data_IF_881305342554
#
_entry.id   IF_881305342554
#
_cell.length_a   1.000
_cell.length_b   1.000
_cell.length_c   1.000
_cell.angle_alpha   90.00
_cell.angle_beta   90.00
_cell.angle_gamma   90.00
#
_symmetry.space_group_name_H-M   'P 1'
#
loop_
_entity.id
_entity.type
_entity.pdbx_description
1 polymer ?
#
# COMPACT_ATOMS: atom_id res chain seq x y z
N UNK A 1 -21.50 28.67 8.42
CA UNK A 1 -21.79 27.46 7.82
C UNK A 1 -21.26 26.99 6.50
N UNK A 2 -20.52 25.71 6.76
CA UNK A 2 -19.76 25.92 4.70
C UNK A 2 -21.20 25.82 4.21
N UNK A 3 -21.07 26.71 2.84
CA UNK A 3 -21.72 26.07 1.62
C UNK A 3 -21.92 24.81 0.73
N UNK A 4 -22.78 24.14 1.18
CA UNK A 4 -22.83 22.40 0.51
C UNK A 4 -22.99 22.87 -1.39
N UNK A 5 -24.30 23.43 -1.74
CA UNK A 5 -24.74 23.83 -3.44
C UNK A 5 -24.38 25.38 -3.56
N UNK A 6 -23.73 25.41 -4.75
CA UNK A 6 -23.80 26.25 -5.51
C UNK A 6 -25.09 26.29 -6.83
N UNK A 7 -25.91 27.23 -6.74
CA UNK A 7 -27.21 27.13 -7.74
C UNK A 7 -27.15 28.81 -8.42
N UNK A 8 -26.91 28.26 -9.67
CA UNK A 8 -26.61 29.83 -10.86
C UNK A 8 -27.52 29.04 -11.90
N UNK A 9 -28.25 30.20 -12.27
CA UNK A 9 -29.57 30.07 -13.51
C UNK A 9 -30.12 31.21 -13.38
N UNK A 10 -30.46 32.38 -14.37
CA UNK A 10 -30.80 33.25 -14.57
C UNK A 10 -32.20 33.43 -14.08
N UNK A 11 -33.07 32.18 -14.34
CA UNK A 11 -34.47 32.47 -14.50
C UNK A 11 -35.07 32.17 -12.39
N UNK A 12 -35.56 33.15 -11.84
CA UNK A 12 -35.51 32.77 -10.18
C UNK A 12 -36.42 31.95 -10.17
N UNK A 13 -37.45 31.87 -10.67
CA UNK A 13 -38.44 30.53 -10.09
C UNK A 13 -37.93 29.24 -10.20
N UNK A 14 -36.61 28.82 -11.04
CA UNK A 14 -36.19 27.56 -11.18
C UNK A 14 -34.59 27.34 -9.94
N UNK A 15 -34.22 28.63 -10.19
CA UNK A 15 -33.21 28.55 -8.81
C UNK A 15 -34.31 28.46 -7.51
N UNK A 16 -35.41 28.95 -7.17
CA UNK A 16 -35.87 29.04 -6.02
C UNK A 16 -36.43 27.35 -5.73
N UNK A 17 -36.74 26.95 -6.90
CA UNK A 17 -37.05 25.53 -7.07
C UNK A 17 -35.94 24.81 -6.32
N UNK A 18 -35.39 24.96 -7.28
CA UNK A 18 -33.83 24.26 -6.76
C UNK A 18 -33.35 24.53 -5.66
N UNK A 19 -33.61 25.18 -5.04
CA UNK A 19 -33.12 25.49 -3.68
C UNK A 19 -33.85 24.97 -2.49
N UNK A 20 -34.74 25.37 -2.43
CA UNK A 20 -36.08 24.32 -1.79
C UNK A 20 -36.23 23.16 -2.04
N UNK A 21 -36.13 22.26 -3.06
CA UNK A 21 -35.90 20.74 -3.30
C UNK A 21 -34.41 20.19 -2.81
N UNK A 22 -33.17 20.97 -2.49
CA UNK A 22 -32.33 20.80 -1.39
C UNK A 22 -32.19 21.41 -0.46
N UNK A 23 -32.35 22.31 0.43
CA UNK A 23 -33.10 22.63 1.45
C UNK A 23 -34.13 21.60 2.26
N UNK A 24 -35.21 20.95 1.55
CA UNK A 24 -35.79 20.08 2.55
C UNK A 24 -35.00 18.61 2.29
N UNK A 25 -34.07 18.30 2.11
CA UNK A 25 -33.22 17.32 1.76
C UNK A 25 -31.87 17.82 2.80
N UNK A 26 -31.73 18.91 3.30
CA UNK A 26 -31.11 19.45 4.67
C UNK A 26 -29.56 19.87 3.84
N UNK A 27 -29.05 20.22 2.64
CA UNK A 27 -28.07 20.83 2.05
C UNK A 27 -28.16 22.16 2.21
N UNK A 28 -27.24 23.05 2.63
CA UNK A 28 -27.05 24.33 2.79
C UNK A 28 -26.44 24.88 1.51
N UNK A 29 -27.47 25.96 0.89
CA UNK A 29 -27.16 26.34 -0.71
C UNK A 29 -27.05 27.86 -0.52
N UNK A 30 -26.77 28.37 -1.72
CA UNK A 30 -25.90 29.69 -2.12
C UNK A 30 -26.33 29.42 -3.35
N UNK A 31 -26.89 31.08 -4.08
CA UNK A 31 -28.11 30.92 -5.18
C UNK A 31 -27.05 31.98 -6.16
N UNK A 32 -26.66 31.96 -7.31
CA UNK A 32 -26.31 33.45 -8.25
C UNK A 32 -27.06 33.64 -9.18
N UNK A 33 -27.56 34.60 -9.45
CA UNK A 33 -28.43 35.01 -10.71
C UNK A 33 -27.27 35.18 -12.23
N UNK A 34 -26.16 34.78 -12.00
CA UNK A 34 -25.22 34.90 -13.50
C UNK A 34 -23.89 34.44 -12.87
N UNK A 35 -22.89 34.32 -14.04
CA UNK A 35 -21.60 34.08 -13.95
C UNK A 35 -20.95 35.09 -13.08
N UNK A 36 -20.88 36.32 -13.00
CA UNK A 36 -19.82 37.33 -12.26
C UNK A 36 -20.61 37.04 -10.64
N UNK A 37 -21.60 37.22 -9.90
CA UNK A 37 -21.72 36.43 -9.15
C UNK A 37 -21.22 35.04 -8.62
N UNK A 38 -21.97 34.03 -9.20
CA UNK A 38 -21.27 32.68 -9.34
C UNK A 38 -19.43 32.96 -9.13
N UNK A 39 -18.79 33.72 -9.58
CA UNK A 39 -17.31 33.78 -9.96
C UNK A 39 -16.87 33.89 -8.38
N UNK A 40 -17.73 35.48 -7.57
CA UNK A 40 -17.37 35.84 -6.41
C UNK A 40 -17.94 34.75 -5.21
N UNK A 41 -18.64 33.85 -5.27
CA UNK A 41 -19.02 32.97 -4.62
C UNK A 41 -18.54 32.28 -4.36
N UNK A 42 -17.61 31.36 -5.46
CA UNK A 42 -16.53 30.51 -5.72
C UNK A 42 -15.35 30.71 -5.23
N UNK A 43 -14.87 31.93 -5.65
CA UNK A 43 -13.76 32.69 -4.77
C UNK A 43 -13.93 33.13 -3.02
N UNK A 44 -14.61 33.47 -2.48
CA UNK A 44 -15.10 33.66 -1.07
C UNK A 44 -15.40 32.65 -0.40
N UNK A 45 -15.99 31.40 -0.85
CA UNK A 45 -16.53 30.40 -0.29
C UNK A 45 -16.89 29.31 -1.18
N UNK A 46 -15.48 28.37 -1.30
CA UNK A 46 -16.10 27.07 -2.64
C UNK A 46 -17.08 26.44 -2.12
N UNK A 47 -17.81 25.77 -2.69
CA UNK A 47 -18.99 24.55 -2.74
C UNK A 47 -18.34 23.84 -2.22
N UNK A 48 -18.98 22.77 -1.77
CA UNK A 48 -19.04 21.33 -2.51
C UNK A 48 -19.69 21.04 -3.73
N UNK A 49 -20.45 21.61 -4.22
CA UNK A 49 -20.74 21.00 -5.74
C UNK A 49 -21.56 22.33 -6.19
N UNK A 50 -21.81 22.34 -7.50
CA UNK A 50 -22.19 23.51 -8.21
C UNK A 50 -23.15 22.99 -9.18
N UNK A 51 -24.29 23.99 -9.40
CA UNK A 51 -25.45 23.51 -10.40
C UNK A 51 -25.30 24.63 -11.27
N UNK A 52 -25.15 24.51 -12.20
CA UNK A 52 -25.24 25.41 -13.58
C UNK A 52 -26.05 25.40 -14.81
N UNK A 53 -26.79 26.50 -14.61
CA UNK A 53 -27.46 26.86 -15.96
C UNK A 53 -26.76 26.81 -17.40
N UNK A 54 -26.96 26.55 -18.44
CA UNK A 54 -26.34 26.77 -19.63
C UNK A 54 -26.13 28.42 -20.10
N UNK A 55 -27.69 28.14 -20.56
CA UNK A 55 -27.98 29.65 -20.91
C UNK A 55 -28.52 30.60 -20.13
N UNK A 56 -27.74 31.39 -19.47
CA UNK A 56 -27.75 32.48 -18.76
C UNK A 56 -28.21 34.00 -19.70
N UNK A 57 -28.95 34.64 -19.80
CA UNK A 57 -29.30 35.65 -20.80
C UNK A 57 -29.09 36.92 -20.85
N UNK A 58 -28.24 37.27 -19.39
CA UNK A 58 -28.02 38.79 -18.67
C UNK A 58 -26.76 38.46 -18.13
N UNK A 59 -25.89 37.56 -18.51
CA UNK A 59 -24.73 37.05 -18.16
C UNK A 59 -23.24 37.54 -19.25
N UNK A 60 -22.55 37.74 -18.30
CA UNK A 60 -21.33 38.14 -19.21
C UNK A 60 -20.51 37.02 -19.69
N UNK A 61 -20.95 35.58 -19.15
CA UNK A 61 -20.51 34.40 -20.01
C UNK A 61 -21.40 33.75 -19.53
N UNK A 62 -21.68 32.56 -20.80
CA UNK A 62 -22.38 31.46 -20.65
C UNK A 62 -22.32 30.03 -19.46
N UNK A 63 -22.81 29.53 -19.20
CA UNK A 63 -22.45 28.07 -18.37
C UNK A 63 -21.81 27.65 -18.75
N UNK A 64 -21.37 27.23 -19.77
CA UNK A 64 -20.07 26.47 -20.57
C UNK A 64 -19.04 26.70 -20.45
N UNK A 65 -18.41 28.63 -20.44
CA UNK A 65 -17.54 29.37 -19.98
C UNK A 65 -17.17 29.40 -18.68
N UNK A 66 -18.54 29.17 -17.90
CA UNK A 66 -18.41 29.41 -16.32
C UNK A 66 -17.78 28.21 -16.06
N UNK A 67 -18.57 27.07 -16.66
CA UNK A 67 -17.49 25.33 -16.27
C UNK A 67 -16.54 25.78 -16.10
N UNK A 68 -15.75 25.81 -17.97
CA UNK A 68 -14.07 25.94 -17.98
C UNK A 68 -13.60 26.62 -17.13
N UNK A 69 -13.92 27.76 -16.63
CA UNK A 69 -13.44 28.78 -15.96
C UNK A 69 -13.19 28.51 -14.09
N UNK A 70 -14.51 27.35 -13.61
CA UNK A 70 -14.32 27.26 -12.87
C UNK A 70 -13.35 25.76 -12.43
N UNK A 71 -13.37 24.46 -13.65
CA UNK A 71 -12.81 23.81 -13.86
C UNK A 71 -11.10 24.26 -13.98
N UNK A 72 -10.98 25.10 -14.19
CA UNK A 72 -9.40 25.92 -14.21
C UNK A 72 -8.70 25.85 -12.98
N UNK A 73 -10.09 26.79 -11.54
CA UNK A 73 -9.18 26.88 -10.70
C UNK A 73 -9.65 26.08 -9.83
N UNK A 74 -11.11 24.96 -9.64
CA UNK A 74 -11.36 24.00 -8.63
C UNK A 74 -10.99 22.65 -9.68
N UNK A 75 -10.70 22.31 -10.18
CA UNK A 75 -10.52 20.45 -10.68
C UNK A 75 -11.29 19.84 -10.58
N UNK A 76 -11.58 19.53 -8.98
CA UNK A 76 -12.16 18.78 -8.70
C UNK A 76 -13.72 18.77 -8.04
N UNK A 77 -13.96 20.24 -8.19
CA UNK A 77 -15.63 20.48 -7.65
C UNK A 77 -16.33 20.13 -8.77
N UNK A 78 -17.36 18.96 -8.58
CA UNK A 78 -18.19 18.37 -9.56
C UNK A 78 -19.31 19.20 -9.68
N UNK A 79 -19.74 19.59 -10.98
CA UNK A 79 -20.51 20.63 -11.98
C UNK A 79 -21.71 20.08 -12.14
N UNK A 80 -22.81 19.87 -12.32
CA UNK A 80 -23.84 19.58 -12.45
C UNK A 80 -24.21 20.48 -13.78
N UNK A 81 -24.63 19.97 -15.12
CA UNK A 81 -25.05 21.39 -16.20
C UNK A 81 -26.64 21.35 -16.12
N UNK A 82 -26.87 22.23 -16.30
CA UNK A 82 -28.73 22.77 -16.24
C UNK A 82 -28.92 23.04 -17.53
N UNK A 83 -29.97 22.86 -18.50
CA UNK A 83 -30.59 23.03 -19.87
C UNK A 83 -32.26 23.16 -19.99
N UNK A 84 -32.53 24.20 -20.57
CA UNK A 84 -33.93 23.95 -20.79
C UNK A 84 -34.27 23.76 -22.45
N UNK A 85 -32.86 23.66 -23.29
CA UNK A 85 -32.56 23.74 -24.70
C UNK A 85 -31.38 22.91 -25.24
N UNK A 86 -31.37 21.97 -24.30
CA UNK A 86 -30.24 20.82 -24.40
C UNK A 86 -30.58 20.12 -25.70
N UNK A 87 -29.72 20.26 -26.34
CA UNK A 87 -29.21 19.32 -27.76
C UNK A 87 -27.92 18.32 -27.56
N UNK A 88 -28.21 16.83 -27.77
CA UNK A 88 -27.35 16.04 -27.45
C UNK A 88 -25.72 16.22 -27.33
N UNK A 89 -25.43 17.31 -28.43
CA UNK A 89 -24.17 18.47 -29.14
C UNK A 89 -23.76 18.80 -27.95
N UNK A 90 -24.67 19.91 -26.98
CA UNK A 90 -23.99 21.04 -25.91
C UNK A 90 -24.05 20.05 -24.71
N UNK A 91 -24.85 18.66 -24.71
CA UNK A 91 -24.48 17.61 -23.45
C UNK A 91 -23.12 17.03 -23.75
N UNK A 92 -23.24 16.89 -24.17
CA UNK A 92 -21.39 15.88 -25.02
C UNK A 92 -20.49 17.03 -24.87
N UNK A 93 -20.87 18.27 -25.16
CA UNK A 93 -19.88 19.23 -24.68
C UNK A 93 -19.76 19.75 -23.47
N UNK A 94 -20.37 19.98 -22.83
CA UNK A 94 -20.75 19.93 -21.33
C UNK A 94 -19.58 18.82 -20.46
N UNK A 95 -19.74 17.37 -20.88
CA UNK A 95 -19.52 16.61 -20.13
C UNK A 95 -17.76 16.27 -20.71
N UNK A 96 -17.50 16.97 -21.93
CA UNK A 96 -16.07 16.82 -22.43
C UNK A 96 -14.87 17.96 -21.57
N UNK A 97 -15.78 18.99 -21.14
CA UNK A 97 -15.35 20.32 -20.50
C UNK A 97 -15.17 20.17 -19.01
N UNK A 98 -15.63 18.90 -18.82
CA UNK A 98 -15.32 18.66 -17.03
C UNK A 98 -16.84 18.62 -16.66
N UNK A 99 -17.52 18.90 -17.21
CA UNK A 99 -19.21 18.55 -16.11
C UNK A 99 -19.55 17.03 -15.49
N UNK A 100 -19.88 16.78 -14.08
CA UNK A 100 -19.69 15.30 -13.69
C UNK A 100 -20.79 14.94 -14.74
N UNK A 101 -22.13 16.06 -14.62
CA UNK A 101 -23.55 15.55 -15.49
C UNK A 101 -24.43 16.38 -16.46
N UNK A 102 -25.84 16.03 -17.17
CA UNK A 102 -26.46 17.16 -17.30
C UNK A 102 -27.70 16.83 -17.19
N UNK A 103 -28.40 17.69 -16.64
CA UNK A 103 -29.72 17.54 -16.66
C UNK A 103 -30.54 18.01 -17.87
N UNK A 104 -31.60 17.73 -18.34
CA UNK A 104 -32.50 18.67 -19.12
C UNK A 104 -33.58 19.23 -18.06
N UNK A 105 -33.84 20.44 -18.57
CA UNK A 105 -35.34 21.32 -17.88
C UNK A 105 -36.61 20.47 -18.90
N UNK A 106 -37.95 20.39 -18.45
CA UNK A 106 -38.20 20.08 -17.24
C UNK A 106 -37.89 18.66 -16.25
N UNK A 107 -37.10 18.93 -15.41
CA UNK A 107 -36.90 17.84 -14.77
C UNK A 107 -37.69 17.67 -12.96
N UNK A 108 -37.46 15.93 -13.17
CA UNK A 108 -38.41 15.54 -11.78
C UNK A 108 -37.50 16.16 -10.58
N UNK A 109 -37.76 16.23 -9.49
CA UNK A 109 -37.13 16.39 -8.11
C UNK A 109 -36.64 15.08 -7.83
N UNK A 110 -36.80 14.05 -8.17
CA UNK A 110 -36.31 12.77 -7.42
C UNK A 110 -34.99 12.74 -8.44
N UNK A 111 -34.72 13.04 -9.73
CA UNK A 111 -33.65 12.82 -10.30
C UNK A 111 -32.45 13.59 -10.40
N UNK A 112 -32.92 15.20 -9.80
CA UNK A 112 -32.16 16.21 -9.64
C UNK A 112 -31.12 15.39 -8.04
N UNK A 113 -31.79 15.06 -6.98
CA UNK A 113 -31.40 14.78 -5.83
C UNK A 113 -30.87 13.56 -5.93
N UNK A 114 -30.74 12.47 -6.71
CA UNK A 114 -30.45 11.18 -7.53
C UNK A 114 -28.83 11.94 -7.54
N UNK A 115 -28.46 12.62 -8.87
CA UNK A 115 -27.83 13.38 -9.19
C UNK A 115 -26.93 13.90 -8.10
N UNK A 116 -27.20 15.20 -7.57
CA UNK A 116 -26.66 15.68 -6.44
C UNK A 116 -26.05 14.75 -5.47
N UNK A 117 -26.83 13.85 -4.71
CA UNK A 117 -26.03 12.72 -3.98
C UNK A 117 -24.85 12.21 -4.74
N UNK A 118 -24.81 11.23 -5.71
CA UNK A 118 -24.25 10.73 -6.87
C UNK A 118 -22.78 11.70 -6.72
N UNK A 119 -23.08 12.74 -7.18
CA UNK A 119 -21.95 13.84 -7.57
C UNK A 119 -21.13 14.29 -6.12
N UNK A 120 -21.58 14.02 -5.25
CA UNK A 120 -21.41 14.01 -3.84
C UNK A 120 -20.45 13.21 -3.03
N UNK A 121 -20.82 11.84 -3.51
CA UNK A 121 -20.20 10.76 -2.81
C UNK A 121 -19.13 10.82 -3.82
N UNK A 122 -19.66 10.57 -5.16
CA UNK A 122 -18.07 11.01 -6.24
C UNK A 122 -17.24 11.72 -5.82
N UNK A 123 -17.17 12.63 -5.20
CA UNK A 123 -16.26 13.96 -4.96
C UNK A 123 -15.77 13.58 -4.00
N UNK A 124 -16.59 13.09 -2.96
CA UNK A 124 -16.54 12.67 -1.63
C UNK A 124 -15.07 11.45 -1.80
N UNK A 125 -15.50 10.54 -2.27
CA UNK A 125 -14.95 9.23 -3.10
C UNK A 125 -13.21 9.86 -3.07
N UNK A 126 -13.24 10.82 -4.30
CA UNK A 126 -12.22 11.05 -5.02
C UNK A 126 -11.31 11.89 -3.78
N UNK A 127 -11.96 13.00 -2.69
CA UNK A 127 -10.99 12.94 -2.27
C UNK A 127 -10.57 12.52 -1.03
N UNK A 128 -11.54 11.57 0.07
CA UNK A 128 -10.59 10.30 0.44
C UNK A 128 -9.84 9.67 -0.21
N UNK A 129 -9.56 9.32 -1.45
CA UNK A 129 -8.68 8.87 -2.43
C UNK A 129 -7.34 9.40 -2.49
N UNK A 130 -7.47 11.07 -2.89
CA UNK A 130 -6.77 11.74 -2.83
C UNK A 130 -5.57 11.98 -1.38
N UNK A 131 -6.60 12.47 -0.19
CA UNK A 131 -6.65 12.03 1.30
C UNK A 131 -5.37 11.30 1.53
N UNK A 132 -6.02 9.79 0.65
CA UNK A 132 -5.25 8.84 1.38
C UNK A 132 -4.28 8.65 0.58
N UNK A 133 -4.19 9.07 -0.37
CA UNK A 133 -2.81 9.25 -1.72
C UNK A 133 -1.39 10.26 -0.71
N UNK A 134 -1.88 10.97 -0.30
CA UNK A 134 -1.30 12.40 0.44
C UNK A 134 -1.16 12.05 1.57
N UNK A 135 -1.97 11.13 2.38
CA UNK A 135 -1.45 10.45 3.49
C UNK A 135 -0.09 9.51 3.39
N UNK A 136 -0.46 8.50 2.53
CA UNK A 136 0.88 8.02 1.88
C UNK A 136 1.92 8.76 1.28
N UNK A 137 1.63 10.06 0.94
CA UNK A 137 3.11 10.91 -0.20
C UNK A 137 2.62 11.86 1.06
N UNK A 138 3.25 12.18 2.60
CA UNK A 138 3.60 13.22 2.95
C UNK A 138 4.78 14.15 1.87
N UNK A 139 4.49 14.73 1.45
CA UNK A 139 5.30 15.69 0.52
C UNK A 139 6.89 15.49 0.74
N UNK A 140 7.59 14.78 1.01
CA UNK A 140 8.75 14.25 1.01
C UNK A 140 8.69 13.40 -0.01
N UNK A 141 9.54 13.13 -1.26
CA UNK A 141 9.94 12.27 -2.43
C UNK A 141 10.04 10.84 -1.19
N UNK A 142 9.42 9.80 -1.29
CA UNK A 142 9.91 8.78 -0.63
C UNK A 142 11.27 8.27 -0.53
N UNK A 143 11.48 8.35 0.58
CA UNK A 143 13.19 8.02 1.41
C UNK A 143 13.20 6.62 1.94
N UNK A 144 14.51 5.82 0.68
CA UNK A 144 14.70 4.81 1.84
C UNK A 144 16.03 5.35 3.22
N UNK A 145 15.12 5.09 4.52
CA UNK A 145 16.00 5.08 5.94
C UNK A 145 17.08 4.05 5.75
N UNK A 146 18.25 4.68 6.52
CA UNK A 146 18.97 3.73 7.06
C UNK A 146 20.27 3.88 6.76
N UNK A 147 20.80 4.14 7.16
CA UNK A 147 22.49 4.15 7.69
C UNK A 147 23.66 3.06 7.01
N UNK A 148 23.16 1.57 7.56
CA UNK A 148 23.49 0.44 7.38
C UNK A 148 24.15 0.36 5.82
N UNK A 149 25.61 -0.20 5.62
CA UNK A 149 26.51 -0.86 4.61
C UNK A 149 25.54 -1.22 3.47
N UNK A 150 24.74 -1.90 3.73
CA UNK A 150 23.96 -2.81 3.02
C UNK A 150 23.06 -1.57 2.27
N UNK A 151 22.21 -0.71 2.87
CA UNK A 151 21.37 0.25 2.73
C UNK A 151 22.02 1.24 1.80
N UNK A 152 23.49 1.33 1.85
CA UNK A 152 24.12 2.62 1.33
C UNK A 152 24.18 1.92 -0.05
N UNK A 153 24.51 0.76 -0.04
CA UNK A 153 24.76 -0.24 -1.37
C UNK A 153 23.43 -0.40 -2.56
N UNK A 154 22.41 -0.49 -1.57
CA UNK A 154 20.92 -0.27 -2.34
C UNK A 154 20.76 1.23 -2.91
N UNK A 155 20.65 2.40 -2.39
CA UNK A 155 20.86 3.56 -2.74
C UNK A 155 21.47 3.91 -3.65
N UNK A 156 22.81 2.94 -4.33
CA UNK A 156 23.72 3.23 -5.24
C UNK A 156 23.68 2.69 -6.15
N UNK A 157 23.12 1.50 -5.82
CA UNK A 157 22.07 0.74 -6.88
C UNK A 157 21.37 1.16 -7.59
N UNK A 158 19.94 2.15 -7.16
CA UNK A 158 19.08 2.48 -7.32
C UNK A 158 19.58 4.01 -8.38
N UNK A 159 20.56 4.65 -7.76
CA UNK A 159 20.58 5.89 -8.51
C UNK A 159 21.62 5.42 -10.12
N UNK A 160 22.11 4.09 -9.91
CA UNK A 160 22.52 3.74 -11.40
C UNK A 160 21.27 2.95 -11.75
N UNK A 161 20.11 2.37 -11.68
CA UNK A 161 19.24 1.44 -12.44
C UNK A 161 18.20 2.91 -12.67
N UNK A 162 17.91 3.47 -11.87
CA UNK A 162 16.41 4.62 -12.12
C UNK A 162 16.63 5.47 -13.50
N UNK A 163 18.04 6.07 -14.08
CA UNK A 163 17.82 6.45 -15.36
C UNK A 163 17.86 5.80 -16.22
N UNK A 164 18.20 4.63 -16.23
CA UNK A 164 17.48 3.61 -17.11
C UNK A 164 16.42 3.17 -17.66
N UNK A 165 16.04 2.64 -18.94
CA UNK A 165 14.56 2.01 -18.91
C UNK A 165 14.49 0.69 -18.92
N UNK A 166 15.46 -0.08 -17.85
CA UNK A 166 15.40 -1.27 -17.80
C UNK A 166 14.34 -1.90 -16.94
N UNK A 167 13.93 -3.02 -16.82
CA UNK A 167 13.07 -3.47 -16.25
C UNK A 167 13.97 -3.57 -14.85
N UNK A 168 12.68 -4.08 -13.79
CA UNK A 168 13.49 -3.97 -12.47
C UNK A 168 12.55 -5.29 -11.72
N UNK A 169 13.50 -6.30 -11.37
CA UNK A 169 12.89 -7.34 -10.18
C UNK A 169 13.52 -7.13 -8.72
N UNK A 170 12.42 -6.62 -8.19
CA UNK A 170 13.28 -6.37 -6.51
C UNK A 170 12.50 -7.44 -6.02
N UNK A 171 13.43 -8.21 -5.04
CA UNK A 171 13.56 -9.53 -4.69
C UNK A 171 13.62 -8.94 -3.21
N UNK A 172 13.29 -9.57 -1.72
CA UNK A 172 13.59 -9.61 -0.68
C UNK A 172 12.03 -10.14 0.13
N UNK A 173 11.95 -10.38 1.43
CA UNK A 173 11.33 -10.57 2.33
C UNK A 173 10.10 -9.32 2.69
N UNK A 174 8.56 -10.20 3.03
CA UNK A 174 7.69 -9.49 3.20
C UNK A 174 7.86 -8.34 4.32
N UNK A 175 7.06 -6.80 3.92
CA UNK A 175 7.67 -5.96 4.79
C UNK A 175 9.12 -5.28 4.95
N UNK A 176 10.09 -5.92 3.82
CA UNK A 176 11.34 -5.09 3.75
C UNK A 176 11.34 -3.68 3.15
N UNK A 177 10.53 -3.30 2.56
CA UNK A 177 10.08 -2.05 1.81
C UNK A 177 10.15 -2.16 -0.16
N UNK A 178 10.28 -3.32 -0.66
CA UNK A 178 10.61 -3.18 -1.88
C UNK A 178 9.49 -2.41 -2.84
N UNK A 179 8.12 -2.02 -2.12
CA UNK A 179 7.42 -0.63 -2.71
C UNK A 179 8.07 0.19 -2.83
N UNK A 180 8.32 1.07 -1.96
CA UNK A 180 9.52 2.18 -1.27
C UNK A 180 10.68 2.40 -2.53
N UNK A 181 11.49 1.05 -2.49
CA UNK A 181 12.30 0.72 -3.45
C UNK A 181 12.07 1.24 -4.75
N UNK A 182 11.15 0.47 -5.47
CA UNK A 182 10.05 0.65 -6.46
C UNK A 182 9.99 2.18 -6.85
N UNK A 183 9.03 2.91 -5.95
CA UNK A 183 9.07 4.30 -5.68
C UNK A 183 10.61 5.04 -6.36
N UNK A 184 11.25 4.90 -5.30
CA UNK A 184 12.58 5.58 -5.52
C UNK A 184 13.04 5.61 -6.90
N UNK A 185 13.38 4.19 -7.35
CA UNK A 185 13.48 4.10 -8.71
C UNK A 185 12.61 4.66 -10.43
N UNK A 186 11.39 4.70 -9.50
CA UNK A 186 10.71 5.41 -10.59
C UNK A 186 11.23 7.04 -10.14
N UNK A 187 10.85 7.60 -9.12
CA UNK A 187 11.18 9.14 -8.82
C UNK A 187 12.51 9.63 -9.33
N UNK A 188 13.61 9.15 -9.28
CA UNK A 188 14.53 9.33 -9.91
C UNK A 188 15.21 8.82 -11.64
N UNK A 189 14.32 8.63 -12.16
CA UNK A 189 13.85 8.14 -13.25
C UNK A 189 13.42 9.75 -14.31
N UNK A 190 13.94 9.00 -15.27
CA UNK A 190 12.88 10.27 -16.67
C UNK A 190 11.44 10.41 -16.38
N UNK A 191 11.06 9.04 -15.63
CA UNK A 191 9.37 9.32 -15.67
C UNK A 191 8.65 9.72 -13.99
N UNK A 192 9.57 10.28 -13.66
CA UNK A 192 9.18 11.27 -12.05
C UNK A 192 8.33 11.81 -12.19
N UNK A 193 7.50 12.65 -13.18
CA UNK A 193 6.69 13.35 -13.18
C UNK A 193 5.10 12.96 -13.91
N UNK A 194 5.52 11.33 -14.54
CA UNK A 194 4.47 10.42 -14.77
C UNK A 194 3.82 9.34 -13.94
N UNK A 195 2.85 8.80 -14.17
CA UNK A 195 2.24 8.04 -13.04
C UNK A 195 2.91 7.06 -12.74
N UNK A 196 2.66 6.47 -11.35
CA UNK A 196 3.50 5.40 -10.96
C UNK A 196 2.15 4.69 -10.73
N UNK A 197 1.64 3.23 -11.13
CA UNK A 197 0.78 2.81 -11.00
C UNK A 197 0.96 1.32 -10.56
N UNK A 198 0.07 0.70 -9.41
CA UNK A 198 0.70 -0.44 -8.43
C UNK A 198 -0.52 -1.30 -9.01
N UNK A 199 0.04 -2.46 -9.09
CA UNK A 199 -0.79 -3.98 -9.32
C UNK A 199 -0.65 -4.68 -8.06
N UNK A 200 -1.63 -4.85 -7.46
CA UNK A 200 -1.21 -5.84 -6.47
C UNK A 200 -1.81 -7.08 -6.62
N UNK A 201 -1.35 -8.03 -6.87
CA UNK A 201 -1.37 -9.30 -7.82
C UNK A 201 -1.45 -10.37 -6.50
N UNK A 202 -1.64 -9.67 -5.39
CA UNK A 202 -2.16 -10.79 -4.61
C UNK A 202 -3.73 -10.32 -3.82
N UNK A 203 -4.37 -9.68 -4.21
CA UNK A 203 -5.38 -8.88 -4.33
C UNK A 203 -6.38 -8.85 -5.74
N UNK A 204 -6.05 -8.75 -6.33
CA UNK A 204 -6.73 -9.20 -7.87
C UNK A 204 -7.25 -10.78 -7.83
N UNK A 205 -8.76 -10.52 -8.27
CA UNK A 205 -9.39 -11.55 -8.16
C UNK A 205 -9.23 -11.87 -9.11
N UNK A 206 -8.94 -13.91 -9.18
CA UNK A 206 -8.48 -14.67 -10.16
C UNK A 206 -9.16 -14.54 -11.43
N UNK A 207 -10.23 -13.99 -11.47
CA UNK A 207 -12.03 -14.32 -12.78
C UNK A 207 -11.43 -13.02 -13.37
N UNK A 208 -11.12 -11.82 -12.26
CA UNK A 208 -10.95 -10.37 -13.45
C UNK A 208 -9.78 -9.94 -13.10
N UNK A 209 -8.51 -10.72 -13.07
CA UNK A 209 -7.53 -9.91 -13.15
C UNK A 209 -6.80 -9.71 -14.13
N UNK A 210 -7.55 -10.19 -15.96
CA UNK A 210 -7.09 -9.71 -17.23
C UNK A 210 -7.64 -8.31 -17.23
N UNK A 211 -9.25 -8.48 -17.07
CA UNK A 211 -9.64 -7.36 -17.31
C UNK A 211 -8.86 -6.35 -15.96
N UNK A 212 -8.50 -6.13 -15.02
CA UNK A 212 -8.46 -5.22 -14.26
C UNK A 212 -6.66 -4.92 -14.84
N UNK A 213 -5.94 -5.49 -15.69
CA UNK A 213 -4.70 -5.77 -15.71
C UNK A 213 -4.60 -4.66 -17.28
N UNK A 214 -5.70 -5.07 -18.28
CA UNK A 214 -6.05 -5.04 -19.75
C UNK A 214 -6.70 -4.24 -20.06
N UNK A 215 -7.58 -3.92 -18.87
CA UNK A 215 -9.26 -3.85 -19.35
C UNK A 215 -10.07 -4.52 -20.00
N UNK A 216 -11.80 -3.97 -19.69
CA UNK A 216 -12.57 -4.83 -20.55
C UNK A 216 -13.28 -3.83 -21.92
N UNK A 217 -13.61 -4.37 -22.66
CA UNK A 217 -14.45 -3.98 -23.96
C UNK A 217 -15.65 -4.86 -23.95
N UNK A 218 -16.55 -4.19 -23.69
CA UNK A 218 -18.15 -4.94 -23.82
C UNK A 218 -18.88 -4.56 -25.52
N UNK A 219 -19.05 -5.49 -26.33
CA UNK A 219 -19.46 -4.83 -27.99
C UNK A 219 -20.94 -4.56 -27.84
N UNK A 220 -21.38 -5.09 -27.14
CA UNK A 220 -22.47 -4.75 -26.58
C UNK A 220 -23.52 -4.01 -25.81
N UNK A 221 -22.40 -3.12 -24.57
CA UNK A 221 -23.07 -1.91 -24.24
C UNK A 221 -21.71 -0.69 -24.48
N UNK A 222 -21.25 -1.27 -25.38
CA UNK A 222 -20.34 -0.02 -25.48
C UNK A 222 -19.49 0.67 -24.04
N UNK A 223 -19.65 -0.08 -23.10
CA UNK A 223 -18.73 0.25 -22.04
C UNK A 223 -17.15 -0.04 -21.69
N UNK A 224 -16.24 0.89 -21.90
CA UNK A 224 -14.93 0.65 -21.70
C UNK A 224 -14.49 1.04 -20.70
N UNK A 225 -13.33 -0.24 -20.04
CA UNK A 225 -12.80 -0.20 -18.70
C UNK A 225 -11.57 0.07 -19.20
N UNK A 226 -10.98 0.97 -18.40
CA UNK A 226 -9.47 1.11 -18.79
C UNK A 226 -8.66 0.12 -17.94
N UNK A 227 -7.98 -0.02 -18.07
CA UNK A 227 -6.67 -1.51 -17.36
C UNK A 227 -5.61 -0.64 -16.98
N UNK A 228 -4.91 -1.60 -15.57
CA UNK A 228 -3.76 -0.61 -14.89
C UNK A 228 -2.32 -0.41 -15.92
N UNK A 229 -2.10 -1.23 -17.39
CA UNK A 229 -1.35 -1.09 -18.39
C UNK A 229 -1.30 -0.04 -19.00
N UNK A 230 -3.12 0.42 -19.34
CA UNK A 230 -3.27 1.74 -19.76
C UNK A 230 -2.98 2.95 -19.21
N UNK A 231 -3.46 2.71 -18.15
CA UNK A 231 -2.79 3.67 -16.58
C UNK A 231 -1.63 4.19 -16.68
N UNK A 232 -0.93 3.32 -16.69
CA UNK A 232 0.76 3.36 -16.97
C UNK A 232 1.36 3.83 -18.09
N UNK A 233 0.74 4.29 -19.01
CA UNK A 233 1.19 4.62 -19.91
C UNK A 233 2.32 5.86 -19.64
N UNK A 234 2.85 5.73 -20.74
CA UNK A 234 4.08 6.84 -20.22
C UNK A 234 4.83 6.78 -19.03
N UNK A 235 4.32 6.23 -18.12
CA UNK A 235 4.92 6.27 -16.63
C UNK A 235 5.58 4.67 -15.93
N UNK A 236 5.33 4.40 -15.23
CA UNK A 236 5.93 3.11 -14.51
C UNK A 236 4.81 1.94 -13.52
N UNK A 237 4.60 0.88 -14.46
CA UNK A 237 3.85 -0.49 -13.72
C UNK A 237 4.39 -0.73 -12.75
N UNK A 238 3.84 -0.77 -11.47
CA UNK A 238 4.80 -2.04 -10.61
C UNK A 238 3.75 -2.98 -10.25
N UNK A 239 4.40 -4.33 -10.10
CA UNK A 239 3.80 -5.29 -10.27
C UNK A 239 4.31 -6.18 -8.59
N UNK A 240 3.39 -5.85 -7.44
CA UNK A 240 3.16 -6.36 -6.07
C UNK A 240 3.47 -7.66 -6.15
N UNK A 241 4.19 -8.32 -6.08
CA UNK A 241 3.94 -10.19 -5.25
C UNK A 241 3.39 -10.44 -7.00
N UNK A 242 3.95 -10.83 -8.21
CA UNK A 242 4.11 -11.12 -9.73
C UNK A 242 3.61 -12.76 -9.17
N UNK A 243 4.51 -13.47 -8.26
CA UNK A 243 3.92 -15.07 -8.45
C UNK A 243 2.35 -15.51 -7.82
N UNK A 244 1.52 -14.41 -7.77
CA UNK A 244 0.74 -14.23 -7.31
C UNK A 244 -0.57 -15.25 -8.32
N UNK A 245 0.14 -13.85 -9.41
CA UNK A 245 -0.59 -14.02 -11.05
C UNK A 245 -1.03 -15.30 -11.49
N UNK A 246 -2.42 -15.69 -11.83
CA UNK A 246 -2.32 -17.03 -12.91
C UNK A 246 -1.61 -16.95 -13.89
N UNK A 247 -1.04 -17.98 -14.12
CA UNK A 247 -0.54 -18.72 -15.22
C UNK A 247 -0.57 -18.49 -16.52
N UNK A 248 -1.32 -18.50 -16.96
CA UNK A 248 -2.49 -17.44 -18.66
C UNK A 248 -2.13 -16.31 -18.46
N UNK A 249 -2.72 -15.72 -17.23
CA UNK A 249 -2.31 -14.06 -17.02
C UNK A 249 -0.44 -13.49 -17.26
N UNK A 250 0.34 -14.28 -16.89
CA UNK A 250 1.79 -14.02 -16.78
C UNK A 250 2.11 -14.63 -18.42
N UNK A 251 1.71 -14.95 -19.22
CA UNK A 251 1.76 -15.27 -20.53
C UNK A 251 1.08 -14.39 -20.98
N UNK A 252 0.26 -13.66 -20.94
CA UNK A 252 -0.51 -12.17 -21.76
C UNK A 252 0.43 -11.08 -21.33
N UNK A 253 0.93 -11.22 -19.73
CA UNK A 253 1.88 -10.07 -19.60
C UNK A 253 3.37 -10.11 -20.17
N UNK A 254 3.58 -11.38 -20.76
CA UNK A 254 5.22 -11.90 -21.37
C UNK A 254 4.77 -10.96 -22.74
N UNK A 255 3.47 -10.96 -23.39
CA UNK A 255 3.34 -10.30 -24.24
C UNK A 255 3.35 -8.85 -24.34
N UNK A 256 2.78 -8.39 -23.13
CA UNK A 256 2.35 -6.93 -23.40
C UNK A 256 3.56 -6.30 -23.15
N UNK A 257 4.31 -6.57 -22.17
CA UNK A 257 5.89 -5.73 -21.94
C UNK A 257 6.89 -6.19 -22.62
N UNK A 258 6.79 -7.30 -23.97
CA UNK A 258 7.76 -7.56 -25.02
C UNK A 258 7.24 -6.66 -26.24
N UNK A 259 5.98 -6.33 -26.57
CA UNK A 259 5.84 -5.80 -27.50
C UNK A 259 4.98 -4.11 -27.31
N UNK A 260 4.60 -4.14 -26.54
CA UNK A 260 4.18 -2.48 -25.70
C UNK A 260 3.13 -2.32 -26.21
N UNK A 261 1.92 -3.60 -26.37
CA UNK A 261 0.38 -3.68 -27.29
C UNK A 261 -0.06 -4.79 -26.50
N UNK A 262 -1.22 -4.65 -26.30
CA UNK A 262 -2.26 -5.60 -26.02
C UNK A 262 -3.68 -5.49 -26.56
N UNK A 263 -4.61 -6.22 -26.42
CA UNK A 263 -5.86 -6.24 -26.62
C UNK A 263 -7.13 -6.19 -25.19
N UNK A 264 -7.91 -5.38 -24.98
CA UNK A 264 -8.76 -5.55 -24.09
C UNK A 264 -9.48 -6.78 -24.10
N UNK A 265 -10.20 -7.22 -22.65
CA UNK A 265 -10.84 -8.83 -22.81
C UNK A 265 -11.77 -8.14 -23.37
N UNK A 266 -12.70 -8.98 -24.04
CA UNK A 266 -13.77 -8.64 -24.96
C UNK A 266 -13.81 -8.00 -26.12
N UNK A 267 -12.58 -6.89 -26.47
CA UNK A 267 -12.32 -6.15 -27.58
C UNK A 267 -11.55 -6.95 -28.57
N UNK A 268 -11.43 -6.38 -29.71
CA UNK A 268 -10.43 -6.40 -31.09
C UNK A 268 -9.34 -5.09 -31.13
N UNK A 269 -9.56 -4.18 -30.67
CA UNK A 269 -8.86 -2.94 -30.77
C UNK A 269 -7.50 -3.43 -30.14
N UNK A 270 -6.49 -3.12 -30.61
CA UNK A 270 -4.86 -2.73 -30.50
C UNK A 270 -4.67 -1.79 -29.66
N UNK A 271 -4.03 -1.52 -28.53
CA UNK A 271 -3.79 -0.82 -27.05
C UNK A 271 -2.48 -0.55 -27.55
N UNK A 272 -1.86 0.20 -27.90
CA UNK A 272 -0.37 0.24 -28.10
C UNK A 272 0.07 1.45 -26.80
N UNK A 273 1.22 0.76 -25.76
CA UNK A 273 1.49 1.80 -24.29
C UNK A 273 3.30 1.43 -24.28
N UNK A 274 3.32 2.62 -23.55
CA UNK A 274 4.49 3.01 -23.28
C UNK A 274 5.03 2.79 -21.93
N UNK A 275 5.45 1.56 -21.45
CA UNK A 275 5.24 1.12 -19.79
C UNK A 275 6.78 0.62 -19.68
N UNK A 276 7.27 1.43 -18.07
CA UNK A 276 8.52 0.82 -17.76
C UNK A 276 8.01 -0.05 -16.74
N UNK A 277 8.63 -1.33 -16.44
CA UNK A 277 7.94 -2.33 -15.84
C UNK A 277 8.89 -2.15 -14.68
N UNK A 278 8.61 -2.33 -13.30
CA UNK A 278 8.93 -2.84 -11.96
C UNK A 278 8.39 -4.09 -11.55
N UNK A 279 8.69 -4.73 -11.18
CA UNK A 279 8.27 -6.57 -10.81
C UNK A 279 8.33 -6.43 -8.76
N UNK A 280 7.96 -7.17 -8.09
CA UNK A 280 8.63 -7.73 -7.15
C UNK A 280 7.91 -9.13 -6.67
N UNK A 281 9.13 -9.68 -5.80
CA UNK A 281 8.51 -10.81 -5.04
C UNK A 281 8.79 -11.07 -3.55
N UNK A 282 8.39 -11.45 -2.70
CA UNK A 282 8.50 -11.99 -1.64
C UNK A 282 9.14 -13.58 -1.20
N UNK A 283 8.68 -14.39 -2.34
CA UNK A 283 9.40 -15.90 -2.72
C UNK A 283 10.47 -15.75 -3.39
N UNK A 284 11.21 -16.97 -2.83
CA UNK A 284 12.20 -17.78 -3.96
C UNK A 284 11.66 -17.95 -5.00
N UNK A 285 12.20 -17.34 -6.34
CA UNK A 285 11.71 -17.57 -7.44
C UNK A 285 12.26 -18.89 -8.70
N UNK A 286 13.41 -19.03 -8.00
CA UNK A 286 14.12 -20.72 -8.23
C UNK A 286 12.82 -21.75 -7.98
N UNK A 287 12.60 -21.47 -7.04
CA UNK A 287 11.45 -22.47 -6.31
C UNK A 287 10.21 -22.31 -6.62
N UNK A 288 9.72 -20.70 -7.36
CA UNK A 288 8.41 -20.63 -7.53
C UNK A 288 8.31 -21.26 -9.42
N UNK A 289 9.76 -21.17 -10.22
CA UNK A 289 9.58 -21.90 -11.41
C UNK A 289 9.39 -23.12 -10.84
N UNK A 290 10.33 -23.94 -10.29
CA UNK A 290 10.70 -25.15 -10.11
C UNK A 290 9.04 -26.04 -10.01
N UNK A 291 8.51 -25.21 -9.26
CA UNK A 291 7.35 -25.67 -9.04
C UNK A 291 5.84 -25.25 -9.69
N UNK A 292 6.55 -24.82 -10.92
CA UNK A 292 5.53 -24.89 -12.20
C UNK A 292 4.62 -23.21 -11.70
N UNK A 293 4.51 -22.59 -10.70
CA UNK A 293 3.98 -21.34 -10.60
C UNK A 293 3.92 -20.02 -10.98
N UNK A 294 5.92 -20.23 -11.25
CA UNK A 294 6.23 -18.69 -11.99
C UNK A 294 6.61 -19.24 -13.32
N UNK A 295 6.08 -19.07 -14.48
CA UNK A 295 6.86 -19.14 -16.00
C UNK A 295 8.36 -18.14 -15.79
N UNK A 296 9.05 -19.46 -16.68
CA UNK A 296 10.52 -18.84 -16.67
C UNK A 296 10.81 -17.80 -17.92
N UNK A 297 10.18 -17.69 -18.80
CA UNK A 297 10.04 -16.81 -19.80
C UNK A 297 9.52 -14.90 -19.26
N UNK A 298 8.70 -14.80 -18.09
CA UNK A 298 7.89 -14.42 -17.56
C UNK A 298 9.28 -13.71 -16.50
N UNK A 299 10.23 -14.56 -15.92
CA UNK A 299 11.12 -14.26 -14.61
C UNK A 299 12.35 -13.56 -15.34
N UNK A 300 12.85 -14.50 -16.80
CA UNK A 300 14.03 -13.63 -17.54
C UNK A 300 13.48 -12.49 -18.16
N UNK A 301 12.10 -12.51 -18.23
CA UNK A 301 11.86 -10.98 -19.32
C UNK A 301 11.99 -9.93 -18.35
N UNK A 302 11.00 -10.17 -16.67
CA UNK A 302 11.33 -9.03 -15.81
C UNK A 302 12.31 -8.78 -15.16
N UNK A 303 13.22 -9.86 -15.04
CA UNK A 303 14.44 -9.76 -14.60
C UNK A 303 15.96 -9.37 -14.92
N UNK A 304 15.64 -8.17 -15.53
CA UNK A 304 16.95 -7.92 -16.37
C UNK A 304 17.82 -7.18 -15.36
N UNK A 305 17.88 -6.71 -14.67
CA UNK A 305 18.09 -5.87 -13.08
C UNK A 305 17.35 -6.75 -12.03
N UNK A 306 17.98 -7.43 -11.30
CA UNK A 306 17.66 -7.68 -9.98
C UNK A 306 18.11 -6.58 -9.04
N UNK A 307 17.20 -6.40 -7.87
CA UNK A 307 17.61 -5.63 -6.74
C UNK A 307 16.77 -6.31 -5.67
N UNK A 308 18.10 -6.98 -4.44
CA UNK A 308 17.43 -7.85 -3.46
C UNK A 308 17.25 -6.72 -2.14
N UNK A 309 16.32 -6.53 -1.32
CA UNK A 309 15.99 -5.86 -0.53
C UNK A 309 16.21 -6.91 0.74
N UNK A 310 17.49 -6.29 1.50
CA UNK A 310 17.73 -7.46 2.64
C UNK A 310 16.52 -7.14 3.93
N UNK A 311 16.82 -8.49 4.93
CA UNK A 311 15.63 -8.67 5.78
C UNK A 311 16.12 -7.06 7.05
N UNK A 312 15.48 -7.02 7.92
CA UNK A 312 15.59 -6.30 8.65
C UNK A 312 16.59 -6.61 9.36
N UNK A 313 16.61 -7.83 10.39
CA UNK A 313 17.70 -8.79 10.79
C UNK A 313 19.43 -8.14 10.19
N UNK A 314 19.40 -8.26 9.17
CA UNK A 314 20.93 -7.58 8.41
C UNK A 314 21.15 -6.41 8.35
N UNK A 315 20.24 -5.53 8.64
CA UNK A 315 20.33 -3.90 9.25
C UNK A 315 19.96 -3.38 10.54
N UNK A 316 20.67 -4.18 11.14
CA UNK A 316 19.37 -4.12 12.95
C UNK A 316 20.29 -2.24 13.14
N UNK A 317 21.25 -1.96 12.87
CA UNK A 317 21.53 -0.83 13.12
C UNK A 317 20.77 0.79 12.48
N UNK A 318 19.93 0.20 11.87
CA UNK A 318 18.87 1.38 10.92
C UNK A 318 17.62 1.24 11.95
N UNK A 319 17.92 0.24 12.74
CA UNK A 319 16.51 0.20 13.40
C UNK A 319 15.93 1.24 14.55
N UNK A 320 17.01 2.02 15.01
CA UNK A 320 16.52 3.23 15.49
C UNK A 320 16.10 4.47 14.77
N UNK A 321 16.76 4.37 13.79
CA UNK A 321 16.24 5.96 12.43
C UNK A 321 15.00 5.45 12.35
N UNK A 322 14.71 4.05 12.05
CA UNK A 322 13.55 3.62 11.42
C UNK A 322 12.58 3.93 12.76
N UNK A 323 13.02 3.63 14.25
CA UNK A 323 11.74 3.69 14.89
C UNK A 323 11.59 5.30 15.19
N UNK A 324 12.75 6.42 15.34
CA UNK A 324 12.16 7.42 15.11
C UNK A 324 11.47 8.24 14.11
N UNK A 325 11.41 7.44 13.11
CA UNK A 325 11.17 8.51 11.78
C UNK A 325 9.33 7.72 12.17
N UNK A 326 8.75 6.53 12.35
CA UNK A 326 7.62 6.02 12.30
C UNK A 326 7.25 6.83 13.87
N UNK A 327 7.92 6.92 14.84
CA UNK A 327 7.17 7.61 15.56
C UNK A 327 6.91 9.39 15.54
N UNK A 328 7.83 9.71 14.44
CA UNK A 328 7.27 11.13 14.21
C UNK A 328 6.33 11.00 12.98
N UNK A 329 6.29 10.06 12.32
CA UNK A 329 4.76 10.07 11.53
C UNK A 329 3.71 9.90 11.68
N UNK A 330 3.91 8.80 12.81
CA UNK A 330 2.54 8.10 13.30
C UNK A 330 2.00 9.02 14.38
N UNK A 331 2.80 9.67 14.76
CA UNK A 331 2.20 10.78 16.12
C UNK A 331 1.16 12.21 15.18
N UNK A 332 2.46 12.68 14.22
CA UNK A 332 1.73 13.39 13.01
C UNK A 332 0.46 13.17 12.77
N UNK A 333 0.13 12.03 12.21
CA UNK A 333 -1.24 10.88 12.15
C UNK A 333 -2.27 11.22 12.67
N UNK A 334 -1.85 10.66 14.04
CA UNK A 334 -2.55 10.22 15.09
C UNK A 334 -3.34 12.20 15.87
N UNK A 335 -2.44 13.16 15.26
CA UNK A 335 -2.47 14.55 15.88
C UNK A 335 -2.01 14.59 17.55
N UNK A 336 -1.06 13.36 17.98
CA UNK A 336 -0.53 13.31 19.30
C UNK A 336 0.66 13.78 19.46
N UNK A 337 1.67 14.56 20.45
CA UNK A 337 2.96 14.69 20.13
C UNK A 337 3.85 13.39 20.66
N UNK A 338 5.01 13.40 19.08
CA UNK A 338 5.68 12.37 19.86
C UNK A 338 6.49 11.58 20.67
N UNK A 339 6.49 10.13 21.41
CA UNK A 339 7.41 10.07 22.50
C UNK A 339 8.55 10.17 21.87
N UNK A 340 9.63 9.82 23.04
CA UNK A 340 11.00 9.43 23.68
C UNK A 340 10.65 7.57 23.46
N UNK A 341 11.81 7.45 22.86
CA UNK A 341 12.24 5.93 23.09
C UNK A 341 13.30 5.80 24.36
N UNK A 342 13.21 4.89 25.58
CA UNK A 342 14.34 4.79 26.00
C UNK A 342 15.40 4.16 25.37
N UNK A 343 16.75 3.87 25.75
CA UNK A 343 17.49 3.36 25.28
C UNK A 343 17.18 1.83 25.84
N UNK A 344 16.59 1.41 26.21
CA UNK A 344 16.65 -0.40 26.62
C UNK A 344 15.83 -0.58 25.98
N UNK A 345 14.49 -0.19 25.42
CA UNK A 345 13.42 -0.20 24.38
C UNK A 345 14.56 -0.36 23.06
N UNK A 346 15.10 0.55 22.79
CA UNK A 346 16.14 0.05 21.50
C UNK A 346 16.43 -0.52 21.55
N UNK A 347 17.47 -1.16 22.13
CA UNK A 347 18.21 -2.33 22.03
C UNK A 347 17.38 -3.26 22.23
N UNK A 348 16.32 -3.41 23.04
CA UNK A 348 15.22 -4.60 22.66
C UNK A 348 14.81 -4.85 21.10
N UNK A 349 14.14 -3.33 20.56
CA UNK A 349 14.28 -3.32 19.07
C UNK A 349 15.21 -4.27 18.44
N UNK A 350 16.45 -3.66 18.52
CA UNK A 350 17.67 -4.12 17.70
C UNK A 350 17.91 -5.67 17.89
N UNK A 351 18.09 -6.22 19.01
CA UNK A 351 18.12 -7.71 19.06
C UNK A 351 16.79 -8.71 19.06
N UNK A 352 15.57 -8.16 18.32
CA UNK A 352 14.34 -8.85 17.87
C UNK A 352 14.72 -9.37 16.49
N UNK A 353 14.05 -10.45 16.02
CA UNK A 353 14.56 -10.97 14.67
C UNK A 353 13.60 -9.98 13.33
N UNK A 354 12.32 -9.37 13.87
CA UNK A 354 11.38 -9.18 12.88
C UNK A 354 10.93 -9.28 11.71
N UNK A 355 10.38 -10.61 12.07
CA UNK A 355 9.75 -11.39 10.41
C UNK A 355 9.25 -10.91 9.52
N UNK A 356 8.42 -9.74 10.00
CA UNK A 356 7.68 -8.77 9.17
C UNK A 356 8.04 -7.71 8.86
N UNK A 357 9.54 -7.56 9.57
CA UNK A 357 10.55 -6.47 8.44
C UNK A 357 9.85 -5.02 9.48
N UNK A 358 9.77 -3.81 8.41
CA UNK A 358 9.78 -2.83 8.37
C UNK A 358 8.71 -2.27 8.85
N UNK A 359 6.96 -3.21 8.24
CA UNK A 359 6.07 -3.34 8.19
C UNK A 359 5.90 -3.79 9.88
N UNK A 360 5.95 -4.40 10.46
CA UNK A 360 6.21 -4.70 11.92
C UNK A 360 6.43 -3.41 12.30
N UNK A 361 7.59 -2.83 12.88
CA UNK A 361 8.21 -1.71 13.44
C UNK A 361 6.95 -0.80 13.68
N UNK A 362 6.17 -0.37 11.93
CA UNK A 362 5.61 0.58 11.77
C UNK A 362 4.23 -0.35 12.97
N UNK A 363 3.89 -1.13 13.13
CA UNK A 363 2.91 -1.39 13.54
C UNK A 363 3.15 -1.35 14.97
N UNK A 364 4.32 -2.00 16.01
CA UNK A 364 4.17 -1.66 16.98
C UNK A 364 4.37 -0.17 17.27
N UNK A 365 5.05 0.73 16.64
CA UNK A 365 5.17 2.11 17.39
C UNK A 365 3.91 2.49 17.23
N UNK A 366 2.84 2.06 15.98
CA UNK A 366 1.53 2.48 16.09
C UNK A 366 1.04 2.47 17.53
N UNK A 367 0.92 0.72 17.21
CA UNK A 367 0.40 0.31 18.98
C UNK A 367 0.77 1.32 20.21
N UNK A 368 2.21 0.94 20.27
CA UNK A 368 2.58 1.71 21.40
C UNK A 368 2.41 3.27 21.64
N UNK A 369 2.00 4.46 20.15
CA UNK A 369 1.37 5.32 20.48
C UNK A 369 0.05 5.20 20.92
N UNK A 370 -0.78 3.97 20.56
CA UNK A 370 -2.63 4.25 20.75
C UNK A 370 -2.18 4.24 22.59
N UNK A 371 -1.37 3.56 22.60
CA UNK A 371 -1.72 3.06 24.17
C UNK A 371 -0.92 3.64 24.97
N UNK A 372 -0.10 4.83 24.73
CA UNK A 372 1.10 5.16 25.75
C UNK A 372 -0.16 6.33 26.36
N UNK A 373 0.63 7.13 27.18
CA UNK A 373 -0.51 7.88 28.72
C UNK A 373 -0.27 9.09 27.70
N UNK A 374 -1.62 9.77 27.88
CA UNK A 374 -1.77 11.42 27.04
C UNK A 374 -0.63 11.82 27.84
N UNK A 375 -0.43 12.38 29.23
CA UNK A 375 0.08 13.24 29.67
C UNK A 375 1.83 12.45 29.66
N UNK A 376 3.40 13.36 28.87
CA UNK A 376 4.32 12.83 28.29
C UNK A 376 5.22 13.35 29.08
N UNK A 377 5.69 13.31 30.26
CA UNK A 377 7.34 13.94 30.08
C UNK A 377 8.55 12.88 30.23
N UNK A 378 8.39 11.59 30.51
CA UNK A 378 9.36 10.81 30.09
C UNK A 378 9.19 9.60 29.15
N UNK A 379 10.37 9.05 28.49
CA UNK A 379 10.59 8.47 27.41
C UNK A 379 9.83 6.83 27.92
N UNK A 380 9.50 6.50 26.68
CA UNK A 380 8.23 5.14 27.01
C UNK A 380 9.28 3.77 27.42
N UNK A 381 8.74 3.38 28.49
CA UNK A 381 9.97 1.95 28.81
C UNK A 381 9.21 0.55 28.44
N UNK A 382 9.74 -0.29 28.85
CA UNK A 382 10.12 -1.82 27.94
C UNK A 382 8.06 -2.24 28.30
N UNK A 383 7.89 -1.62 29.21
CA UNK A 383 6.00 -2.22 29.66
C UNK A 383 5.24 -2.02 28.39
N UNK A 384 5.39 -0.80 27.50
CA UNK A 384 4.22 -0.72 26.45
C UNK A 384 5.01 -1.63 25.07
N UNK A 385 5.97 -2.44 25.34
CA UNK A 385 6.40 -3.49 23.85
C UNK A 385 5.71 -4.37 23.81
N UNK A 386 5.48 -5.35 22.72
CA UNK A 386 4.68 -6.18 22.81
C UNK A 386 5.61 -7.34 23.49
N UNK A 387 4.35 -8.37 24.40
CA UNK A 387 5.57 -9.50 25.37
C UNK A 387 6.59 -10.23 24.25
N UNK A 388 6.21 -10.07 23.17
CA UNK A 388 7.40 -11.00 22.01
C UNK A 388 8.86 -9.89 22.10
N UNK A 389 8.67 -8.95 21.99
CA UNK A 389 10.29 -8.27 21.82
C UNK A 389 10.63 -7.82 23.17
N UNK A 390 9.76 -8.16 24.35
CA UNK A 390 10.33 -7.58 25.32
C UNK A 390 10.83 -9.20 26.12
N UNK A 391 10.38 -10.16 26.09
CA UNK A 391 11.03 -11.16 26.05
C UNK A 391 12.24 -11.70 25.65
N UNK A 392 12.84 -10.96 24.49
CA UNK A 392 14.29 -11.14 23.94
C UNK A 392 15.17 -10.07 24.78
N UNK A 393 14.48 -9.22 25.71
CA UNK A 393 15.59 -8.74 26.41
C UNK A 393 15.81 -9.26 28.02
N UNK A 394 14.56 -10.05 28.01
CA UNK A 394 14.91 -11.48 29.18
C UNK A 394 15.31 -11.95 28.64
N UNK A 395 15.42 -12.60 27.51
CA UNK A 395 16.69 -13.82 26.72
C UNK A 395 17.75 -13.68 26.73
N UNK A 396 17.88 -11.88 26.03
CA UNK A 396 19.20 -11.80 25.80
C UNK A 396 19.87 -11.15 26.92
N UNK A 397 19.42 -10.72 27.95
CA UNK A 397 20.37 -10.58 29.64
C UNK A 397 20.97 -11.53 29.97
N UNK A 398 20.43 -12.46 29.74
CA UNK A 398 20.14 -13.74 30.15
C UNK A 398 20.73 -15.18 29.18
N UNK A 399 21.83 -14.47 29.05
CA UNK A 399 22.02 -15.68 28.26
C UNK A 399 22.57 -17.23 29.01
N UNK A 400 22.11 -18.36 27.81
CA UNK A 400 22.01 -19.49 28.74
C UNK A 400 23.56 -19.77 29.74
N UNK A 401 23.85 -19.13 29.34
CA UNK A 401 25.76 -18.72 29.58
C UNK A 401 25.96 -18.02 31.12
N UNK A 402 25.11 -17.16 31.34
CA UNK A 402 25.08 -16.48 32.50
C UNK A 402 24.05 -16.93 33.55
N UNK A 403 22.88 -17.61 33.16
CA UNK A 403 22.07 -18.08 33.70
C UNK A 403 23.48 -19.67 34.92
N UNK A 404 24.37 -20.48 33.68
CA UNK A 404 24.72 -21.17 34.18
C UNK A 404 25.99 -20.87 35.08
N UNK A 405 26.61 -19.33 34.33
CA UNK A 405 27.66 -18.63 35.43
C UNK A 405 26.77 -18.66 36.87
N UNK A 406 25.62 -18.41 36.92
CA UNK A 406 25.02 -17.90 37.93
C UNK A 406 25.17 -19.45 39.07
N UNK A 407 25.59 -20.37 38.91
CA UNK A 407 25.21 -21.75 39.20
C UNK A 407 26.18 -22.34 39.67
N UNK A 408 26.27 -22.92 41.11
CA UNK A 408 27.16 -23.67 41.37
C UNK A 408 27.81 -25.25 40.16
N UNK A 409 28.46 -24.67 40.20
CA UNK A 409 29.15 -25.47 38.90
C UNK A 409 28.77 -26.98 38.68
N UNK A 410 28.80 -27.49 39.50
CA UNK A 410 27.42 -28.94 39.44
C UNK A 410 26.58 -28.62 38.73
N UNK A 411 25.53 -27.64 39.45
CA UNK A 411 24.22 -26.95 38.57
C UNK A 411 24.79 -26.56 37.51
N UNK A 412 25.41 -25.85 37.12
CA UNK A 412 25.65 -25.48 35.67
C UNK A 412 26.39 -26.58 34.70
N UNK A 413 26.93 -27.26 34.92
CA UNK A 413 27.11 -28.76 34.42
C UNK A 413 25.89 -29.32 33.91
N UNK A 414 24.89 -29.84 34.56
CA UNK A 414 24.04 -30.42 34.86
C UNK A 414 23.02 -29.94 33.72
N UNK A 415 23.00 -28.31 33.54
CA UNK A 415 21.86 -27.77 32.60
C UNK A 415 22.31 -27.47 31.26
N UNK A 416 23.58 -27.63 31.27
CA UNK A 416 24.45 -27.23 29.82
C UNK A 416 24.69 -28.88 29.11
N UNK A 417 24.57 -30.18 29.93
CA UNK A 417 24.31 -31.42 29.48
C UNK A 417 23.07 -31.40 29.28
N UNK A 418 22.12 -31.19 29.77
CA UNK A 418 20.19 -31.43 29.82
C UNK A 418 20.21 -30.73 28.16
N UNK A 419 20.30 -29.04 28.05
CA UNK A 419 20.24 -28.47 27.15
C UNK A 419 20.76 -29.29 25.80
N UNK A 420 22.42 -29.95 25.90
CA UNK A 420 23.15 -30.27 24.66
C UNK A 420 22.52 -31.82 24.30
N UNK A 421 22.49 -32.00 25.41
CA UNK A 421 21.61 -33.59 24.79
C UNK A 421 19.85 -33.63 24.41
N UNK A 422 18.92 -32.68 24.70
CA UNK A 422 17.87 -32.54 23.82
C UNK A 422 18.02 -32.00 22.84
N UNK A 423 18.77 -31.14 22.24
CA UNK A 423 19.31 -30.18 20.87
C UNK A 423 20.11 -31.49 20.07
N UNK A 424 21.12 -31.96 20.60
CA UNK A 424 21.17 -33.80 19.77
C UNK A 424 20.13 -34.31 19.34
N UNK A 425 19.15 -34.49 20.36
CA UNK A 425 18.03 -35.86 20.28
C UNK A 425 16.81 -34.88 19.24
N UNK A 426 16.25 -33.96 19.12
CA UNK A 426 15.75 -32.87 18.22
C UNK A 426 16.25 -33.30 17.05
N UNK A 427 17.88 -33.01 17.06
CA UNK A 427 18.75 -32.87 15.50
C UNK A 427 18.56 -34.34 14.63
N UNK A 428 18.67 -35.44 15.73
CA UNK A 428 18.52 -37.02 14.83
C UNK A 428 17.19 -37.39 15.32
N UNK A 429 16.25 -36.63 15.55
CA UNK A 429 14.91 -37.10 15.25
C UNK A 429 14.37 -38.49 16.55
N UNK A 430 15.00 -38.45 17.50
CA UNK A 430 15.04 -39.09 18.85
C UNK A 430 15.30 -40.20 18.73
N UNK A 431 16.66 -40.45 18.05
CA UNK A 431 17.23 -41.77 17.69
C UNK A 431 18.60 -41.85 18.30
N UNK A 432 18.49 -42.47 19.52
CA UNK A 432 19.25 -42.44 20.77
C UNK A 432 20.75 -42.81 20.43
N UNK A 433 20.45 -43.88 19.45
CA UNK A 433 21.64 -44.62 19.07
C UNK A 433 23.05 -43.58 18.11
N UNK A 434 22.39 -43.10 16.84
CA UNK A 434 22.76 -42.26 16.43
C UNK A 434 23.17 -40.98 17.28
N UNK A 435 22.71 -40.75 18.19
CA UNK A 435 22.98 -39.62 19.10
C UNK A 435 24.26 -40.21 19.73
N UNK A 436 24.19 -40.99 20.37
CA UNK A 436 25.19 -41.84 21.03
C UNK A 436 26.79 -41.79 20.32
N UNK A 437 26.81 -42.14 19.23
CA UNK A 437 27.72 -42.06 18.17
C UNK A 437 28.15 -41.21 17.88
N UNK A 438 27.17 -40.23 17.74
CA UNK A 438 27.69 -38.62 17.29
C UNK A 438 28.84 -37.58 18.34
N UNK A 439 28.10 -38.07 19.91
CA UNK A 439 29.03 -37.41 21.16
C UNK A 439 29.71 -38.74 21.68
N UNK A 440 30.06 -39.66 20.77
CA UNK A 440 31.48 -40.30 21.74
C UNK A 440 31.09 -40.71 22.53
N UNK A 441 29.77 -41.44 23.23
CA UNK A 441 29.56 -42.55 24.33
C UNK A 441 28.86 -43.72 24.07
N UNK A 442 29.36 -44.19 24.87
CA UNK A 442 28.08 -45.59 24.93
C UNK A 442 26.46 -45.31 24.80
N UNK A 443 25.95 -46.08 23.91
CA UNK A 443 24.21 -46.31 24.05
C UNK A 443 23.67 -46.24 25.59
N UNK A 444 24.99 -47.75 26.34
CA UNK A 444 23.61 -47.61 27.89
C UNK A 444 24.19 -46.51 28.26
N UNK A 445 25.53 -45.68 28.32
CA UNK A 445 26.01 -44.73 29.38
C UNK A 445 24.81 -43.65 28.51
N UNK A 446 24.35 -43.19 27.23
CA UNK A 446 23.55 -42.68 27.34
C UNK A 446 22.16 -42.29 27.74
N UNK A 447 22.09 -43.38 27.69
CA UNK A 447 20.27 -44.36 28.44
C UNK A 447 20.67 -43.89 29.45
N UNK A 448 21.37 -44.22 30.51
CA UNK A 448 21.43 -43.80 32.07
C UNK A 448 21.48 -42.60 32.39
N UNK A 449 22.41 -41.48 31.58
CA UNK A 449 22.52 -40.31 31.71
C UNK A 449 20.73 -39.68 31.13
N UNK A 450 20.56 -39.81 29.99
CA UNK A 450 19.33 -39.27 29.91
C UNK A 450 18.21 -39.58 31.01
N UNK A 451 18.03 -40.62 31.72
CA UNK A 451 17.21 -40.99 33.01
C UNK A 451 17.96 -40.02 33.61
N UNK A 452 18.79 -39.90 34.15
CA UNK A 452 19.82 -39.50 35.12
C UNK A 452 18.90 -37.48 35.14
N UNK A 453 19.34 -37.00 33.73
CA UNK A 453 18.45 -35.79 33.99
C UNK A 453 17.32 -35.43 33.53
N UNK A 454 16.60 -36.84 33.32
CA UNK A 454 14.92 -36.68 33.75
C UNK A 454 14.53 -35.90 31.91
N UNK A 455 15.14 -36.93 30.64
CA UNK A 455 14.65 -36.62 29.51
C UNK A 455 14.07 -37.69 28.51
N UNK A 456 14.00 -38.46 29.48
CA UNK A 456 13.46 -39.48 28.74
C UNK A 456 12.11 -39.61 29.20
N UNK A 457 11.32 -38.93 30.01
CA UNK A 457 9.70 -39.00 29.05
C UNK A 457 9.24 -39.18 28.06
N UNK A 458 10.28 -38.23 27.00
CA UNK A 458 8.79 -37.54 25.76
C UNK A 458 9.55 -38.77 24.89
N UNK A 459 10.12 -39.32 24.38
CA UNK A 459 11.10 -40.16 23.56
C UNK A 459 10.74 -41.57 23.18
N UNK A 460 10.47 -42.26 24.52
CA UNK A 460 9.96 -43.79 24.15
C UNK A 460 8.86 -44.48 23.72
N UNK A 461 8.10 -43.56 23.24
CA UNK A 461 6.87 -44.10 22.49
C UNK A 461 7.27 -44.21 21.05
N UNK A 462 7.97 -44.11 20.65
CA UNK A 462 8.82 -44.72 18.96
C UNK A 462 9.22 -45.80 18.81
N UNK A 463 9.66 -46.64 19.77
CA UNK A 463 10.10 -48.45 19.35
C UNK A 463 9.17 -48.87 19.81
N UNK A 464 7.67 -49.33 19.68
CA UNK A 464 6.95 -50.04 19.26
C UNK A 464 5.85 -49.84 18.59
N UNK A 465 6.72 -50.39 17.26
CA UNK A 465 6.15 -50.26 16.24
C UNK A 465 7.02 -50.54 14.44
N UNK A 466 7.70 -52.03 14.83
CA UNK A 466 8.17 -53.17 14.05
C UNK A 466 7.58 -54.42 14.30
#
# INVERSE_FOLDING_TARGET
MATDILIVDDERDIRSLIRMTLEDEGYATKQAAGAAEARNLLLSEPPKLAILDIWMRESDMDGLELLEWSKSIYPDLPILMISGHGTIETAVQAIRNGAYDFIEKPFKEERLLMMVARALESAKLTRENIELRAQMTDGAAPELIGKSPVMRGIRQSIDKIAPTASRVLVNGPSGSGKELAARCIHNKSYRKDERFVVANCARLASERVDAELFGSESLQSHRRVVGLFEQAHKGTLYFDEICDLPLETQGKIVRAVNEQRFRRVGGNTEVVVDVRVISASSRDLADEISAGRLREDLYYRLGVVPLTMPPLAQRREDIPLLAKHFTALVAKRLGVLPFKLSDEVLAAMQGYSWPGNVRQIHNVIETMLILAPTERNEPIDLDLLPAEIHNVVRSGGESEMDTLMGLPLRGAREEFERAYLVTQLHRFDGNVSRVATFIGMERSALHRKLKALNIASDYQEGERTE
#
